data_IF_049073383371
#
_entry.id   IF_049073383371
#
_cell.length_a   1.000
_cell.length_b   1.000
_cell.length_c   1.000
_cell.angle_alpha   90.00
_cell.angle_beta   90.00
_cell.angle_gamma   90.00
#
_symmetry.space_group_name_H-M   'P 1'
#
loop_
_entity.id
_entity.type
_entity.pdbx_description
1 polymer ?
#
# COMPACT_ATOMS: atom_id res chain seq x y z
N UNK A 1 14.12 14.00 -22.44
CA UNK A 1 13.93 12.45 -22.41
C UNK A 1 13.54 12.24 -20.99
N UNK A 2 12.22 11.17 -20.54
CA UNK A 2 12.03 10.61 -19.38
C UNK A 2 11.87 9.74 -19.23
N UNK A 3 13.27 9.42 -18.62
CA UNK A 3 13.54 8.17 -18.03
C UNK A 3 12.65 7.49 -16.99
N UNK A 4 11.35 8.29 -16.74
CA UNK A 4 10.39 7.45 -15.70
C UNK A 4 8.57 7.11 -16.02
N UNK A 5 8.60 6.99 -17.93
CA UNK A 5 7.72 6.58 -18.67
C UNK A 5 7.78 5.22 -18.97
N UNK A 6 7.47 4.30 -17.96
CA UNK A 6 7.28 2.91 -18.76
C UNK A 6 6.08 2.53 -19.33
N UNK A 7 6.59 2.15 -20.61
CA UNK A 7 5.09 2.44 -21.50
C UNK A 7 4.18 0.77 -21.09
N UNK A 8 4.66 0.02 -20.50
CA UNK A 8 3.96 -1.47 -20.64
C UNK A 8 3.07 -0.69 -18.77
N UNK A 9 3.32 0.14 -18.47
CA UNK A 9 2.61 0.46 -17.06
C UNK A 9 1.67 1.74 -18.18
N UNK A 10 1.95 2.57 -18.70
CA UNK A 10 0.91 3.52 -19.57
C UNK A 10 0.29 3.21 -20.67
N UNK A 11 -0.04 2.21 -21.40
CA UNK A 11 -0.83 2.08 -22.23
C UNK A 11 -1.75 2.87 -22.56
N UNK A 12 -2.81 3.28 -21.51
CA UNK A 12 -3.81 3.98 -22.23
C UNK A 12 -3.19 5.64 -22.32
N UNK A 13 -2.12 6.29 -22.20
CA UNK A 13 -1.52 7.31 -22.21
C UNK A 13 -0.27 7.35 -23.44
N UNK A 14 -0.20 6.43 -24.23
CA UNK A 14 0.63 6.26 -25.19
C UNK A 14 0.56 6.69 -26.13
N UNK A 15 -0.27 7.73 -26.74
CA UNK A 15 -0.86 8.35 -28.13
C UNK A 15 -0.11 9.86 -27.54
N UNK A 16 -0.92 10.38 -25.68
CA UNK A 16 -0.09 11.23 -25.15
C UNK A 16 1.21 11.45 -25.16
N UNK A 17 1.98 10.38 -25.19
CA UNK A 17 3.58 10.40 -25.27
C UNK A 17 3.99 10.43 -26.57
N UNK A 18 3.70 9.76 -27.17
CA UNK A 18 4.36 10.06 -28.52
C UNK A 18 4.07 11.02 -29.34
N UNK A 19 2.76 12.17 -28.89
CA UNK A 19 2.31 13.44 -29.28
C UNK A 19 3.59 14.29 -28.57
N UNK A 20 4.06 14.17 -27.68
CA UNK A 20 5.18 15.03 -26.62
C UNK A 20 6.11 14.38 -26.98
N UNK A 21 6.90 13.49 -27.33
CA UNK A 21 7.98 13.08 -28.12
C UNK A 21 8.22 13.40 -29.49
N UNK A 22 7.26 13.70 -30.52
CA UNK A 22 7.21 14.40 -31.61
C UNK A 22 7.55 16.09 -31.22
N UNK A 23 6.49 16.44 -30.40
CA UNK A 23 6.77 18.11 -29.76
C UNK A 23 8.55 18.65 -29.58
N UNK A 24 8.52 17.49 -28.62
CA UNK A 24 10.06 17.56 -28.50
C UNK A 24 11.26 17.42 -29.54
N UNK A 25 10.52 16.68 -30.99
CA UNK A 25 11.58 16.54 -31.62
C UNK A 25 11.84 18.11 -32.71
N UNK A 26 11.06 18.84 -32.28
CA UNK A 26 10.46 20.19 -32.71
C UNK A 26 11.54 21.38 -32.26
N UNK A 27 11.81 22.26 -33.21
CA UNK A 27 13.55 23.22 -33.12
C UNK A 27 13.10 23.74 -31.50
N UNK A 28 14.42 23.90 -30.59
CA UNK A 28 14.38 24.02 -29.48
C UNK A 28 13.59 25.51 -28.69
N UNK A 29 13.23 26.11 -29.82
CA UNK A 29 12.91 27.61 -29.72
C UNK A 29 11.36 27.22 -29.66
N UNK A 30 10.91 26.22 -30.28
CA UNK A 30 9.06 26.42 -30.34
C UNK A 30 8.96 25.76 -28.44
N UNK A 31 9.77 24.82 -28.68
CA UNK A 31 9.68 24.19 -26.72
C UNK A 31 9.99 24.84 -25.98
N UNK A 32 10.66 26.20 -25.87
CA UNK A 32 10.51 27.08 -25.42
C UNK A 32 9.87 27.96 -24.67
N UNK A 33 9.28 28.41 -26.18
CA UNK A 33 8.13 29.19 -26.01
C UNK A 33 6.70 29.25 -25.40
N UNK A 34 6.55 27.73 -24.68
CA UNK A 34 5.52 26.81 -24.23
C UNK A 34 4.36 25.87 -25.43
N UNK A 35 5.03 25.77 -26.58
CA UNK A 35 4.03 25.23 -27.69
C UNK A 35 3.47 23.83 -27.25
N UNK A 36 4.75 23.11 -26.46
CA UNK A 36 3.96 21.69 -25.99
C UNK A 36 3.29 21.83 -24.81
N UNK A 37 3.18 23.04 -24.24
CA UNK A 37 2.22 22.99 -23.19
C UNK A 37 0.83 22.21 -23.02
N UNK A 38 0.46 22.38 -23.53
CA UNK A 38 -1.48 21.42 -23.63
C UNK A 38 -1.44 20.25 -23.91
N UNK A 39 -0.10 19.46 -24.26
CA UNK A 39 -0.07 18.19 -24.18
C UNK A 39 0.40 17.08 -23.43
N UNK A 40 1.34 18.40 -22.31
CA UNK A 40 1.97 18.29 -21.67
C UNK A 40 1.01 17.74 -20.29
N UNK A 41 -0.10 19.38 -20.64
CA UNK A 41 -1.14 18.85 -19.42
C UNK A 41 -1.79 17.95 -19.36
N UNK A 42 -2.18 17.32 -20.44
CA UNK A 42 -3.13 16.10 -20.99
C UNK A 42 -1.90 14.60 -20.32
N UNK A 43 -1.21 14.75 -21.05
CA UNK A 43 -0.26 13.60 -20.09
C UNK A 43 0.14 13.31 -19.12
N UNK A 44 0.15 14.61 -18.33
CA UNK A 44 0.04 14.59 -16.75
C UNK A 44 -1.20 14.24 -16.20
N UNK A 45 -2.44 14.80 -16.61
CA UNK A 45 -3.53 14.24 -16.15
C UNK A 45 -3.62 12.77 -16.46
N UNK A 46 -3.68 12.36 -17.58
CA UNK A 46 -3.95 11.03 -18.13
C UNK A 46 -2.49 9.74 -16.72
N UNK A 47 -1.61 10.30 -16.38
CA UNK A 47 -0.87 9.93 -15.54
C UNK A 47 -1.03 9.77 -14.15
N UNK A 48 -1.43 11.04 -13.69
CA UNK A 48 -2.51 11.02 -12.75
C UNK A 48 -3.55 9.95 -12.36
N UNK A 49 -4.51 10.13 -13.23
CA UNK A 49 -5.56 8.99 -13.06
C UNK A 49 -4.62 7.34 -13.20
N UNK A 50 -4.08 7.31 -14.01
CA UNK A 50 -3.96 5.43 -14.34
C UNK A 50 -2.83 5.32 -12.81
N UNK A 51 -2.20 6.42 -12.28
CA UNK A 51 -1.77 6.03 -10.92
C UNK A 51 -3.03 5.98 -10.16
N UNK A 52 -3.90 6.70 -9.78
CA UNK A 52 -5.14 6.05 -8.71
C UNK A 52 -5.90 5.23 -9.08
N UNK A 53 -5.92 4.51 -10.45
CA UNK A 53 -6.64 3.70 -10.68
C UNK A 53 -6.03 2.23 -10.33
N UNK A 54 -4.34 2.15 -10.55
CA UNK A 54 -3.42 1.54 -9.98
C UNK A 54 -3.44 1.47 -8.82
N UNK A 55 -3.51 2.32 -7.97
CA UNK A 55 -3.53 2.61 -6.19
C UNK A 55 -5.01 1.96 -5.20
N UNK A 56 -5.68 2.46 -6.40
CA UNK A 56 -7.63 2.04 -5.90
C UNK A 56 -7.14 0.50 -5.67
N UNK A 57 -6.58 -0.15 -7.14
CA UNK A 57 -6.48 -1.70 -6.81
C UNK A 57 -5.73 -2.46 -6.16
N UNK A 58 -4.35 -1.60 -5.90
CA UNK A 58 -3.64 -2.29 -4.74
C UNK A 58 -3.86 -2.04 -3.48
N UNK A 59 -5.03 -1.17 -2.85
CA UNK A 59 -5.67 -0.39 -1.83
C UNK A 59 -6.53 -1.70 -1.91
N UNK A 60 -7.43 -2.60 -2.34
CA UNK A 60 -8.59 -3.63 -2.62
C UNK A 60 -7.91 -4.71 -1.86
N UNK A 61 -6.65 -5.13 -3.39
CA UNK A 61 -5.60 -6.57 -3.11
C UNK A 61 -5.13 -6.45 -1.65
N UNK A 62 -4.70 -5.02 -1.41
CA UNK A 62 -4.29 -5.50 0.19
C UNK A 62 -5.22 -5.22 1.56
N UNK A 63 -6.48 -4.95 1.07
CA UNK A 63 -7.52 -5.48 2.14
C UNK A 63 -7.80 -6.75 2.59
N UNK A 64 -7.98 -7.14 0.95
CA UNK A 64 -8.19 -8.74 1.19
C UNK A 64 -7.26 -9.75 1.13
N UNK A 65 -5.75 -9.22 1.16
CA UNK A 65 -4.61 -9.92 1.61
C UNK A 65 -4.78 -9.91 3.40
N UNK A 66 -5.16 -8.51 3.87
CA UNK A 66 -4.94 -8.47 5.25
C UNK A 66 -6.03 -9.06 5.86
N UNK A 67 -7.75 -9.48 5.24
CA UNK A 67 -8.27 -9.95 5.98
C UNK A 67 -7.85 -11.64 6.10
N UNK A 68 -7.77 -12.27 5.17
CA UNK A 68 -7.13 -13.41 5.02
C UNK A 68 -6.35 -13.63 6.15
N UNK A 69 -4.94 -13.01 5.93
CA UNK A 69 -3.95 -12.79 7.06
C UNK A 69 -4.85 -12.56 8.29
N UNK A 70 -5.61 -11.83 8.91
CA UNK A 70 -6.34 -12.30 10.10
C UNK A 70 -7.04 -13.24 10.31
N UNK A 71 -7.80 -13.72 9.46
CA UNK A 71 -8.47 -15.05 9.56
C UNK A 71 -7.72 -16.01 9.44
N UNK A 72 -6.27 -16.02 9.36
CA UNK A 72 -5.48 -17.29 9.64
C UNK A 72 -4.79 -16.91 10.52
N UNK A 73 -4.33 -15.59 11.47
CA UNK A 73 -3.69 -15.69 12.56
C UNK A 73 -5.19 -16.17 13.74
N UNK A 74 -6.15 -15.63 13.96
CA UNK A 74 -7.35 -16.15 14.68
C UNK A 74 -7.38 -17.77 14.31
N UNK A 75 -7.74 -18.25 13.62
CA UNK A 75 -7.53 -19.85 13.12
C UNK A 75 -6.44 -20.50 14.57
N UNK A 76 -4.55 -19.65 13.71
CA UNK A 76 -3.88 -20.30 14.43
C UNK A 76 -3.81 -20.24 16.18
N UNK A 77 -4.50 -19.23 16.51
CA UNK A 77 -4.90 -18.57 18.09
C UNK A 77 -5.76 -19.70 18.78
N UNK A 78 -6.66 -19.80 17.98
CA UNK A 78 -7.75 -21.02 18.58
C UNK A 78 -7.08 -22.14 18.23
N UNK A 79 -6.46 -22.40 17.65
CA UNK A 79 -5.78 -24.31 17.47
C UNK A 79 -4.24 -24.27 18.91
N UNK A 80 -3.64 -22.81 18.91
CA UNK A 80 -2.45 -22.87 19.95
C UNK A 80 -3.57 -22.92 21.42
N UNK A 81 -4.31 -22.19 21.30
CA UNK A 81 -4.81 -21.72 22.82
C UNK A 81 -6.26 -22.20 23.69
N UNK A 82 -6.99 -22.28 22.12
CA UNK A 82 -8.51 -23.22 22.19
C UNK A 82 -9.48 -21.81 22.35
N UNK A 83 -10.66 -21.93 22.41
CA UNK A 83 -11.71 -21.00 21.63
C UNK A 83 -11.24 -19.86 22.48
N UNK A 84 -11.61 -18.47 22.03
CA UNK A 84 -11.33 -17.48 22.58
C UNK A 84 -10.04 -16.96 23.21
N UNK A 85 -8.94 -18.04 23.02
CA UNK A 85 -7.70 -17.50 23.86
C UNK A 85 -7.77 -18.39 25.38
N UNK A 86 -8.54 -19.27 25.75
CA UNK A 86 -9.20 -20.03 26.96
C UNK A 86 -7.74 -20.60 27.79
N UNK A 87 -7.50 -20.75 27.12
CA UNK A 87 -6.10 -21.45 27.75
C UNK A 87 -4.71 -20.80 28.01
N UNK A 88 -4.71 -19.44 27.11
CA UNK A 88 -3.71 -18.30 27.96
C UNK A 88 -3.90 -17.36 28.54
N UNK A 89 -5.31 -17.18 28.80
CA UNK A 89 -5.90 -16.69 29.96
C UNK A 89 -5.81 -17.11 31.18
N UNK A 90 -5.77 -18.56 31.20
CA UNK A 90 -5.48 -19.88 32.31
C UNK A 90 -4.32 -19.68 32.95
N UNK A 91 -3.31 -19.89 32.10
CA UNK A 91 -2.20 -19.62 32.32
C UNK A 91 -0.91 -18.17 32.97
N UNK A 92 -2.01 -17.08 32.07
CA UNK A 92 -1.64 -15.78 33.03
C UNK A 92 -2.70 -15.70 34.15
N UNK A 93 -4.05 -16.16 34.55
CA UNK A 93 -4.23 -16.02 35.77
C UNK A 93 -3.39 -16.95 36.72
N UNK A 94 -2.69 -17.98 36.70
CA UNK A 94 -2.16 -19.45 37.66
C UNK A 94 -0.71 -18.75 37.80
N UNK A 95 -0.16 -17.72 36.85
CA UNK A 95 1.14 -17.06 36.81
C UNK A 95 1.09 -16.14 38.41
N UNK A 96 -0.25 -15.50 37.54
CA UNK A 96 -0.41 -13.67 38.42
C UNK A 96 -0.47 -14.28 40.13
N UNK A 97 -1.48 -15.58 40.37
CA UNK A 97 -2.00 -15.77 41.59
C UNK A 97 -0.24 -16.55 42.53
N UNK A 98 0.22 -16.91 41.50
CA UNK A 98 2.21 -17.60 41.66
C UNK A 98 2.71 -16.23 42.27
N UNK A 99 2.98 -15.20 41.35
CA UNK A 99 3.29 -13.96 41.61
C UNK A 99 2.88 -13.26 43.20
N UNK A 100 1.44 -13.33 43.46
CA UNK A 100 1.33 -12.77 44.78
C UNK A 100 1.40 -13.66 45.64
N UNK A 101 1.77 -14.74 45.51
CA UNK A 101 2.11 -15.70 46.69
C UNK A 101 3.71 -15.69 47.26
N UNK A 102 4.45 -15.44 46.18
CA UNK A 102 5.81 -15.27 46.15
C UNK A 102 6.51 -13.66 46.65
N UNK A 103 5.15 -12.51 46.41
CA UNK A 103 5.27 -11.29 47.03
C UNK A 103 5.07 -11.77 48.49
N UNK A 104 5.73 -11.25 50.00
CA UNK A 104 5.33 -11.32 51.07
C UNK A 104 5.12 -9.69 51.10
N UNK A 105 3.96 -9.40 51.88
CA UNK A 105 3.48 -8.59 52.07
C UNK A 105 4.56 -7.90 53.17
N UNK A 106 5.54 -7.01 52.52
CA UNK A 106 6.52 -6.16 53.43
C UNK A 106 5.62 -4.90 53.39
N UNK A 107 4.48 -4.44 53.81
CA UNK A 107 4.34 -3.38 54.35
C UNK A 107 4.10 -3.03 55.88
N UNK A 108 4.93 -2.11 56.60
CA UNK A 108 5.54 -1.65 57.82
C UNK A 108 4.73 -0.42 58.04
#
# INVERSE_FOLDING_TARGET
>A
MHPILDRDRFQNCEDLIDALEECHKSPFFETVLGKCSDVKIQLSTCLHESRLASDRENIIKRREKNKILEEKKKLREEEEWGKDGYLKKVIELEYKNKLKETTPTTEK
#
